data_IF_671483642292
#
_entry.id   IF_671483642292
#
_cell.length_a   1.000
_cell.length_b   1.000
_cell.length_c   1.000
_cell.angle_alpha   90.00
_cell.angle_beta   90.00
_cell.angle_gamma   90.00
#
_symmetry.space_group_name_H-M   'P 1'
#
loop_
_entity.id
_entity.type
_entity.pdbx_description
1 polymer ?
#
# COMPACT_ATOMS: atom_id res chain seq x y z
N UNK A 1 -1.51 17.35 28.28
CA UNK A 1 -0.85 15.67 28.36
C UNK A 1 -0.10 15.82 29.18
N UNK A 2 0.71 14.68 29.87
CA UNK A 2 1.75 14.40 31.02
C UNK A 2 2.89 14.55 29.92
N UNK A 3 2.75 14.08 28.58
CA UNK A 3 3.91 13.52 27.70
C UNK A 3 3.70 14.31 26.22
N UNK A 4 4.74 14.29 25.56
CA UNK A 4 5.03 15.22 23.85
C UNK A 4 6.28 13.85 24.02
N UNK A 5 5.31 12.99 22.81
CA UNK A 5 6.12 11.67 22.22
C UNK A 5 5.85 11.34 21.47
N UNK A 6 6.12 10.60 20.02
CA UNK A 6 5.77 9.89 19.04
C UNK A 6 6.64 8.90 18.68
N UNK A 7 6.62 8.08 17.47
CA UNK A 7 7.80 6.69 17.25
C UNK A 7 8.46 7.29 16.09
N UNK A 8 8.86 6.31 15.72
CA UNK A 8 10.39 6.42 14.49
C UNK A 8 9.35 6.56 13.20
N UNK A 9 8.23 6.18 13.36
CA UNK A 9 7.51 6.28 12.11
C UNK A 9 6.53 7.17 11.60
N UNK A 10 6.07 7.41 12.64
CA UNK A 10 5.21 9.31 12.38
C UNK A 10 5.85 10.18 12.30
N UNK A 11 7.04 10.16 13.22
CA UNK A 11 8.19 11.43 12.63
C UNK A 11 9.03 11.34 11.34
N UNK A 12 8.99 10.38 10.56
CA UNK A 12 9.85 10.18 9.65
C UNK A 12 8.69 10.62 8.41
N UNK A 13 7.51 11.01 8.84
CA UNK A 13 6.62 11.38 7.96
C UNK A 13 6.47 12.68 7.84
N UNK A 14 7.12 13.67 8.79
CA UNK A 14 7.04 15.20 8.59
C UNK A 14 8.02 15.58 7.56
N UNK A 15 9.06 15.37 7.16
CA UNK A 15 10.15 15.67 6.53
C UNK A 15 10.95 16.70 7.16
N UNK A 16 11.22 16.49 8.86
CA UNK A 16 11.69 17.29 8.89
C UNK A 16 12.81 16.36 10.23
N UNK A 17 12.48 14.94 9.89
CA UNK A 17 13.14 13.82 10.74
C UNK A 17 13.92 13.05 9.87
N UNK A 18 15.28 13.15 10.44
CA UNK A 18 16.51 12.49 9.49
C UNK A 18 16.19 10.95 9.72
N UNK A 19 15.70 9.98 8.76
CA UNK A 19 15.91 9.01 9.03
C UNK A 19 16.75 7.97 9.13
N UNK A 20 18.45 8.76 9.04
CA UNK A 20 19.62 8.35 8.68
C UNK A 20 20.14 8.51 10.22
N UNK A 21 19.91 9.48 11.06
CA UNK A 21 20.86 9.83 12.21
C UNK A 21 19.24 9.63 13.27
N UNK A 22 18.15 9.24 13.06
CA UNK A 22 17.28 9.20 14.05
C UNK A 22 17.22 10.29 14.65
N UNK A 23 16.72 11.61 14.20
CA UNK A 23 16.84 13.13 15.22
C UNK A 23 16.17 13.87 13.89
N UNK A 24 15.72 15.07 15.06
CA UNK A 24 15.09 16.43 14.33
C UNK A 24 16.25 16.72 13.20
N UNK A 25 15.96 17.16 12.17
CA UNK A 25 16.97 17.65 11.16
C UNK A 25 17.02 19.25 11.80
N UNK A 26 18.26 19.90 12.50
CA UNK A 26 18.32 21.11 12.80
C UNK A 26 18.66 22.09 12.13
N UNK A 27 18.99 21.60 11.03
CA UNK A 27 19.14 22.64 9.79
C UNK A 27 18.26 22.92 9.16
N UNK A 28 17.18 21.98 8.78
CA UNK A 28 15.64 22.43 8.33
C UNK A 28 14.59 22.81 9.08
N UNK A 29 14.92 23.05 10.76
CA UNK A 29 14.21 23.08 11.15
C UNK A 29 14.66 24.99 11.35
N UNK A 30 15.84 24.95 11.57
CA UNK A 30 16.44 26.35 11.68
C UNK A 30 16.23 27.50 10.07
N UNK A 31 15.67 26.36 9.43
CA UNK A 31 15.52 27.55 7.90
C UNK A 31 13.99 27.96 7.63
N UNK A 32 13.32 26.98 8.72
CA UNK A 32 11.66 26.74 8.35
C UNK A 32 11.65 27.97 9.46
N UNK A 33 12.30 28.24 10.89
CA UNK A 33 11.81 28.94 11.82
C UNK A 33 11.39 28.17 13.15
N UNK A 34 11.36 26.60 12.69
CA UNK A 34 10.28 26.04 13.95
C UNK A 34 11.60 25.70 15.01
N UNK A 35 11.17 26.08 16.16
CA UNK A 35 11.71 25.47 17.41
C UNK A 35 11.62 24.16 17.77
N UNK A 36 13.05 23.95 18.14
CA UNK A 36 12.82 22.04 18.57
C UNK A 36 12.08 22.04 19.56
N UNK A 37 11.72 22.93 20.41
CA UNK A 37 10.85 22.60 21.76
C UNK A 37 8.98 22.21 21.39
N UNK A 38 8.79 22.43 20.06
CA UNK A 38 7.54 22.38 19.54
C UNK A 38 7.97 20.69 19.08
N UNK A 39 8.80 20.19 18.98
CA UNK A 39 8.72 18.75 18.56
C UNK A 39 8.83 17.43 19.80
N UNK A 40 7.86 16.35 19.44
CA UNK A 40 8.09 15.28 20.18
C UNK A 40 9.15 14.77 20.86
N UNK A 41 9.52 14.36 21.59
CA UNK A 41 10.33 12.75 21.92
C UNK A 41 10.02 11.63 20.97
N UNK A 42 11.49 11.23 20.40
CA UNK A 42 10.67 10.18 19.46
C UNK A 42 11.37 8.94 19.88
N UNK A 43 10.69 8.05 19.82
CA UNK A 43 10.82 6.58 20.27
C UNK A 43 10.69 5.60 19.41
N UNK A 44 11.21 4.12 19.58
CA UNK A 44 11.05 2.85 18.88
C UNK A 44 9.39 2.91 18.93
N UNK A 45 8.85 1.93 17.87
CA UNK A 45 7.50 1.56 17.50
C UNK A 45 6.68 0.89 18.59
N UNK A 46 7.84 -0.05 19.04
CA UNK A 46 7.67 -0.73 20.50
C UNK A 46 7.91 -0.10 21.81
N UNK A 47 7.27 0.50 22.88
CA UNK A 47 8.35 1.42 23.45
C UNK A 47 7.03 1.37 25.03
N UNK A 48 7.54 2.45 25.96
CA UNK A 48 6.53 3.28 26.68
C UNK A 48 6.51 4.51 26.49
N UNK A 49 4.97 4.83 26.01
CA UNK A 49 4.63 6.02 25.51
C UNK A 49 4.06 7.23 26.84
N UNK A 50 4.01 6.14 27.48
CA UNK A 50 2.80 7.44 28.83
C UNK A 50 1.82 5.69 29.36
N UNK A 51 1.00 6.89 30.01
CA UNK A 51 -0.04 5.63 31.27
C UNK A 51 -1.66 6.41 30.55
N UNK A 52 -2.34 5.37 30.53
CA UNK A 52 -3.73 5.50 30.29
C UNK A 52 -4.83 5.10 31.37
N UNK A 53 -4.97 6.04 32.22
CA UNK A 53 -5.67 5.78 33.10
C UNK A 53 -7.68 5.89 33.32
N UNK A 54 -8.25 4.57 33.33
CA UNK A 54 -9.91 4.07 33.31
C UNK A 54 -10.04 3.24 34.41
N UNK A 55 -11.19 3.86 34.99
CA UNK A 55 -12.68 3.25 36.03
C UNK A 55 -10.90 2.79 37.11
N UNK A 56 -9.78 3.64 37.53
CA UNK A 56 -8.68 3.81 38.45
C UNK A 56 -7.93 2.24 38.60
N UNK A 57 -7.58 1.85 36.83
CA UNK A 57 -6.49 0.91 36.08
C UNK A 57 -5.66 1.77 35.57
N UNK A 58 -4.41 1.45 35.68
CA UNK A 58 -3.93 2.53 34.88
C UNK A 58 -2.95 1.26 33.84
N UNK A 59 -2.52 1.69 32.46
CA UNK A 59 -2.88 0.49 30.81
C UNK A 59 -1.57 1.41 30.61
N UNK A 60 -0.62 1.02 30.38
CA UNK A 60 0.91 1.77 29.99
C UNK A 60 0.33 1.45 27.99
N UNK A 61 0.55 2.80 27.64
CA UNK A 61 0.22 3.17 25.88
C UNK A 61 1.52 2.69 25.82
N UNK A 62 2.02 1.44 24.77
CA UNK A 62 2.97 0.81 24.52
C UNK A 62 3.32 0.36 23.00
N UNK A 63 2.85 0.83 22.23
CA UNK A 63 2.31 0.94 20.61
C UNK A 63 2.32 1.86 19.91
N UNK A 64 3.18 2.79 19.19
CA UNK A 64 2.92 3.84 18.31
C UNK A 64 3.09 3.35 17.02
N UNK A 65 2.89 3.39 15.69
CA UNK A 65 3.09 3.37 14.23
C UNK A 65 2.19 4.45 13.81
N UNK A 66 2.55 4.81 12.85
CA UNK A 66 2.26 5.45 11.24
C UNK A 66 1.04 4.21 10.69
N UNK A 67 -0.25 4.56 10.20
CA UNK A 67 -1.14 3.19 9.52
C UNK A 67 -0.66 2.41 9.09
N UNK A 68 0.52 2.87 7.66
CA UNK A 68 0.56 1.67 6.22
C UNK A 68 1.96 1.12 7.20
N UNK A 69 2.95 1.88 8.38
CA UNK A 69 3.72 0.89 8.71
C UNK A 69 3.24 -0.56 9.94
N UNK A 70 2.31 0.56 10.89
CA UNK A 70 1.52 -0.81 11.45
C UNK A 70 0.76 -1.55 10.79
N UNK A 71 0.35 -1.44 9.35
CA UNK A 71 -0.16 -2.59 8.37
C UNK A 71 1.08 -3.90 8.17
N UNK A 72 1.68 -2.91 7.80
CA UNK A 72 3.13 -3.84 7.06
C UNK A 72 3.67 -4.62 8.18
N UNK A 73 3.63 -4.52 9.54
CA UNK A 73 3.91 -5.44 10.64
C UNK A 73 2.88 -6.06 11.12
N UNK A 74 1.42 -5.67 10.82
CA UNK A 74 0.66 -6.46 11.09
C UNK A 74 0.40 -7.85 10.31
N UNK A 75 0.51 -7.71 8.98
CA UNK A 75 0.72 -8.19 8.07
C UNK A 75 1.98 -9.60 8.15
N UNK A 76 2.74 -9.23 9.39
CA UNK A 76 4.13 -9.58 9.49
C UNK A 76 5.17 -9.59 8.10
N UNK A 77 5.60 -8.68 7.75
CA UNK A 77 6.63 -8.24 6.61
C UNK A 77 7.49 -8.26 7.01
N UNK A 78 8.60 -9.57 7.84
CA UNK A 78 9.77 -9.08 8.69
C UNK A 78 10.47 -9.19 8.13
N UNK A 79 11.00 -9.24 6.91
CA UNK A 79 12.06 -9.78 5.86
C UNK A 79 12.22 -9.16 5.03
N UNK A 80 13.24 -8.69 4.21
CA UNK A 80 13.65 -7.79 3.23
C UNK A 80 13.03 -8.49 1.83
N UNK A 81 11.98 -7.75 0.90
CA UNK A 81 11.46 -8.42 -0.24
C UNK A 81 9.75 -8.69 0.28
N UNK A 82 9.37 -9.03 1.74
CA UNK A 82 7.89 -9.31 1.52
C UNK A 82 7.35 -7.51 1.55
N UNK A 83 6.10 -7.64 1.47
CA UNK A 83 5.24 -6.66 0.89
C UNK A 83 3.83 -6.83 1.40
N UNK A 84 3.41 -5.43 1.67
CA UNK A 84 1.84 -5.74 1.64
C UNK A 84 1.26 -4.64 0.89
N UNK A 85 -0.22 -4.88 0.53
CA UNK A 85 -0.71 -3.55 -0.53
C UNK A 85 -1.66 -3.31 0.46
N UNK A 86 -2.80 -2.52 0.69
CA UNK A 86 -3.88 -2.09 1.07
C UNK A 86 -4.58 -1.17 0.17
N UNK A 87 -6.24 -2.13 0.38
CA UNK A 87 -6.74 -1.84 -1.03
C UNK A 87 -8.06 -0.75 -0.31
N UNK A 88 -7.80 0.89 -0.20
CA UNK A 88 -8.75 1.71 0.21
C UNK A 88 -9.54 2.35 -0.77
N UNK A 89 -9.25 3.47 -0.75
CA UNK A 89 -9.76 4.88 -1.92
C UNK A 89 -8.64 4.86 -2.72
N UNK A 90 -7.50 4.72 -2.20
CA UNK A 90 -6.58 4.79 -3.55
C UNK A 90 -5.59 3.17 -2.63
N UNK A 91 -4.26 2.64 -3.23
CA UNK A 91 -3.52 1.50 -2.50
C UNK A 91 -2.28 1.92 -2.01
N UNK A 92 -1.99 1.65 -0.73
CA UNK A 92 -0.74 1.92 -0.26
C UNK A 92 0.04 0.71 -0.24
N UNK A 93 1.14 0.95 -0.67
CA UNK A 93 2.03 -0.56 -0.97
C UNK A 93 3.35 -0.27 -0.18
N UNK A 94 3.86 -1.00 0.63
CA UNK A 94 5.08 -0.93 1.49
C UNK A 94 5.98 -2.32 1.57
N UNK A 95 7.08 -2.23 0.73
CA UNK A 95 8.08 -3.32 1.08
C UNK A 95 9.17 -2.81 1.24
N UNK A 96 8.99 -4.23 2.75
CA UNK A 96 10.20 -4.40 3.68
C UNK A 96 12.13 -4.19 2.85
N UNK A 97 12.73 -3.15 3.14
CA UNK A 97 14.02 -3.61 2.88
C UNK A 97 14.95 -3.56 3.49
N UNK A 98 14.56 -4.26 4.98
CA UNK A 98 16.03 -4.71 5.80
C UNK A 98 16.24 -3.39 6.56
N UNK A 99 17.68 -3.45 7.05
CA UNK A 99 18.10 -2.60 8.11
C UNK A 99 18.94 -1.43 6.66
N UNK A 100 18.47 -1.79 5.57
CA UNK A 100 19.71 -0.42 4.85
C UNK A 100 18.42 0.43 4.25
N UNK A 101 18.98 1.78 4.30
CA UNK A 101 17.98 2.50 3.54
C UNK A 101 18.14 2.50 1.74
N UNK A 102 17.25 2.88 1.42
CA UNK A 102 16.94 2.38 -0.24
C UNK A 102 16.34 4.04 -0.57
N UNK A 103 17.26 4.62 -1.20
CA UNK A 103 16.74 5.89 -1.81
C UNK A 103 16.66 5.52 -3.22
N UNK A 104 14.74 5.53 -3.47
CA UNK A 104 14.40 5.37 -4.57
C UNK A 104 14.54 6.13 -6.05
N UNK A 105 14.83 5.93 -6.80
CA UNK A 105 15.37 6.32 -7.93
C UNK A 105 13.57 6.37 -8.94
N UNK A 106 12.66 5.91 -8.79
CA UNK A 106 11.69 5.30 -9.53
C UNK A 106 10.64 6.10 -8.70
N UNK A 107 10.73 7.77 -7.51
CA UNK A 107 9.76 8.09 -7.29
C UNK A 107 9.14 7.73 -6.22
N UNK A 108 9.66 6.92 -5.53
CA UNK A 108 8.93 5.95 -4.30
C UNK A 108 9.52 6.69 -3.29
N UNK A 109 8.65 7.05 -1.82
CA UNK A 109 9.21 7.14 -0.59
C UNK A 109 9.78 5.96 0.09
N UNK A 110 10.91 6.79 0.37
CA UNK A 110 11.82 5.86 1.45
C UNK A 110 11.41 6.03 2.49
N UNK A 111 11.09 5.40 3.80
CA UNK A 111 10.47 5.14 5.22
C UNK A 111 10.95 4.30 6.00
N UNK A 112 10.83 5.24 7.45
CA UNK A 112 11.02 3.94 8.41
C UNK A 112 9.79 2.68 8.47
N UNK A 113 10.12 1.56 8.49
CA UNK A 113 9.14 0.12 8.92
C UNK A 113 9.04 0.61 9.93
N UNK A 114 10.06 0.46 10.73
CA UNK A 114 9.54 0.33 12.67
C UNK A 114 11.37 0.38 13.01
N UNK A 115 10.96 0.67 14.47
CA UNK A 115 12.06 0.25 15.51
C UNK A 115 11.44 -0.44 16.38
N UNK A 116 12.35 -1.61 16.74
CA UNK A 116 12.23 -2.48 17.41
C UNK A 116 13.75 -3.19 18.04
N UNK A 117 13.56 -3.46 19.34
CA UNK A 117 14.74 -4.49 19.83
C UNK A 117 16.24 -3.29 19.22
N UNK A 118 16.48 -2.09 19.40
CA UNK A 118 17.66 -1.34 19.10
C UNK A 118 17.70 -1.80 17.96
N UNK A 119 16.82 -1.63 16.91
CA UNK A 119 17.03 -1.98 15.24
C UNK A 119 16.44 -1.01 14.70
N UNK A 120 16.40 -0.61 13.42
CA UNK A 120 15.45 -0.14 12.56
C UNK A 120 15.22 -0.50 11.81
N UNK A 121 13.92 -1.08 11.17
CA UNK A 121 14.30 -1.46 9.81
C UNK A 121 13.35 -0.69 8.81
N UNK A 122 13.67 -0.55 7.79
CA UNK A 122 12.97 0.40 6.39
C UNK A 122 12.13 0.06 5.37
N UNK A 123 11.67 0.58 5.03
CA UNK A 123 10.80 0.41 3.64
C UNK A 123 10.44 1.57 2.83
N UNK A 124 10.65 0.98 1.15
CA UNK A 124 10.09 1.96 -0.18
C UNK A 124 8.40 1.53 0.12
N UNK A 125 7.80 2.66 -0.28
CA UNK A 125 6.05 2.63 -0.25
C UNK A 125 6.39 3.76 -1.79
N UNK A 126 4.95 3.06 -1.95
CA UNK A 126 4.40 3.47 -3.36
C UNK A 126 2.95 4.00 -3.26
N UNK A 127 2.41 4.84 -3.56
CA UNK A 127 0.90 5.09 -3.51
C UNK A 127 0.22 5.09 -5.08
N UNK A 128 -0.98 4.36 -5.02
CA UNK A 128 -1.80 4.61 -6.19
C UNK A 128 -2.83 5.23 -5.66
N UNK A 129 -3.12 6.72 -6.34
CA UNK A 129 -4.23 7.66 -5.70
C UNK A 129 -5.51 6.84 -5.99
N UNK A 130 -6.02 6.53 -7.78
CA UNK A 130 -6.97 5.99 -7.31
C UNK A 130 -7.55 4.33 -7.65
N UNK A 131 -7.71 3.59 -6.39
CA UNK A 131 -8.17 2.23 -6.41
C UNK A 131 -9.68 1.78 -5.86
N UNK A 132 -9.99 1.73 -4.81
CA UNK A 132 -11.21 1.68 -4.60
C UNK A 132 -12.43 2.22 -5.32
N UNK A 133 -11.74 4.30 -5.55
CA UNK A 133 -12.08 5.16 -5.61
C UNK A 133 -12.69 4.89 -7.26
N UNK A 134 -12.38 3.83 -8.18
CA UNK A 134 -12.30 3.67 -9.46
C UNK A 134 -13.36 2.88 -9.52
N UNK A 135 -14.15 2.00 -8.44
CA UNK A 135 -15.08 1.05 -8.29
C UNK A 135 -16.00 1.80 -7.80
N UNK A 136 -15.66 3.04 -7.26
CA UNK A 136 -17.07 3.85 -6.77
C UNK A 136 -17.66 4.79 -7.57
N UNK A 137 -16.76 5.26 -8.69
CA UNK A 137 -17.07 6.05 -9.63
C UNK A 137 -17.50 5.18 -10.74
N UNK A 138 -17.77 3.74 -10.76
CA UNK A 138 -18.42 3.15 -11.94
C UNK A 138 -20.07 2.98 -11.10
N UNK A 139 -20.13 2.92 -9.80
CA UNK A 139 -21.41 3.43 -8.64
C UNK A 139 -21.74 4.71 -8.82
N UNK A 140 -21.30 5.80 -8.78
CA UNK A 140 -21.80 6.92 -8.44
C UNK A 140 -21.73 7.83 -9.42
N UNK A 141 -20.55 7.29 -10.23
CA UNK A 141 -20.78 8.32 -11.93
C UNK A 141 -20.88 7.71 -12.73
N UNK A 142 -20.49 6.48 -13.08
CA UNK A 142 -21.27 6.29 -14.06
C UNK A 142 -22.15 5.35 -14.08
N UNK A 143 -22.94 4.92 -12.57
CA UNK A 143 -23.94 4.45 -12.37
C UNK A 143 -24.46 3.20 -12.72
N UNK A 144 -23.58 2.15 -13.48
CA UNK A 144 -23.32 1.06 -14.32
C UNK A 144 -23.47 -0.40 -13.03
N UNK A 145 -22.95 -0.17 -11.60
CA UNK A 145 -23.13 -1.05 -10.48
C UNK A 145 -23.90 -0.47 -9.65
N UNK A 146 -24.73 -1.08 -8.99
CA UNK A 146 -25.47 -0.78 -7.54
C UNK A 146 -24.51 -0.15 -6.51
N UNK A 147 -23.74 -1.46 -6.24
CA UNK A 147 -22.79 -1.55 -4.97
C UNK A 147 -21.45 -2.24 -4.91
N UNK A 148 -20.46 -1.85 -4.84
CA UNK A 148 -18.96 -2.06 -5.17
C UNK A 148 -18.82 -3.40 -5.24
N UNK A 149 -19.57 -4.38 -4.39
CA UNK A 149 -19.60 -6.03 -4.81
C UNK A 149 -19.80 -6.25 -6.01
N UNK A 150 -21.37 -5.64 -6.24
CA UNK A 150 -21.36 -5.98 -7.58
C UNK A 150 -20.48 -6.18 -8.81
N UNK A 151 -19.60 -5.49 -8.67
CA UNK A 151 -18.08 -5.24 -9.63
C UNK A 151 -17.76 -6.82 -9.59
N UNK A 152 -17.46 -7.62 -8.68
CA UNK A 152 -16.99 -9.14 -9.08
C UNK A 152 -18.21 -9.86 -10.38
N UNK A 153 -19.11 -9.60 -9.91
CA UNK A 153 -20.40 -10.76 -10.64
C UNK A 153 -20.25 -9.92 -11.96
N UNK A 154 -20.39 -8.68 -12.33
CA UNK A 154 -19.91 -8.32 -13.83
C UNK A 154 -18.84 -8.56 -13.99
N UNK A 155 -18.08 -8.50 -13.89
CA UNK A 155 -16.49 -8.80 -14.02
C UNK A 155 -16.43 -10.16 -15.09
N UNK A 156 -17.21 -10.83 -14.10
CA UNK A 156 -17.13 -12.81 -14.38
C UNK A 156 -18.07 -12.76 -15.90
N UNK A 157 -19.12 -11.37 -16.07
CA UNK A 157 -19.62 -11.90 -17.55
C UNK A 157 -19.26 -11.22 -18.42
N UNK A 158 -17.56 -10.38 -18.59
CA UNK A 158 -17.01 -10.00 -19.82
C UNK A 158 -16.66 -11.38 -20.55
N UNK A 159 -17.58 -11.48 -21.93
CA UNK A 159 -17.12 -12.75 -22.57
C UNK A 159 -16.00 -11.90 -23.81
N UNK A 160 -15.21 -12.85 -24.20
CA UNK A 160 -14.43 -12.82 -25.51
C UNK A 160 -12.91 -12.05 -24.82
N UNK A 161 -12.02 -11.61 -26.23
CA UNK A 161 -10.72 -10.85 -25.79
C UNK A 161 -11.18 -9.44 -25.25
N UNK A 162 -9.87 -9.23 -23.86
CA UNK A 162 -10.32 -7.81 -23.22
C UNK A 162 -9.26 -6.66 -23.73
N UNK A 163 -9.31 -6.22 -24.92
CA UNK A 163 -8.15 -5.07 -25.29
C UNK A 163 -8.63 -3.90 -24.11
N UNK A 164 -9.83 -4.22 -23.85
CA UNK A 164 -10.68 -2.57 -23.18
C UNK A 164 -9.64 -2.63 -21.48
N UNK A 165 -8.80 -0.92 -21.83
CA UNK A 165 -7.82 -0.70 -20.10
C UNK A 165 -8.69 0.66 -19.81
N UNK A 166 -9.05 0.76 -18.65
CA UNK A 166 -9.29 1.75 -17.88
C UNK A 166 -8.07 2.89 -17.32
N UNK A 167 -7.58 3.69 -17.44
CA UNK A 167 -6.81 4.31 -16.85
C UNK A 167 -7.17 5.16 -15.69
N UNK A 168 -7.58 5.25 -14.37
CA UNK A 168 -8.61 5.71 -13.80
C UNK A 168 -7.53 6.84 -13.11
N UNK A 169 -6.91 7.76 -13.78
CA UNK A 169 -5.57 9.15 -13.70
C UNK A 169 -6.85 10.43 -13.49
N UNK A 170 -7.98 10.19 -12.66
CA UNK A 170 -8.70 11.07 -12.08
C UNK A 170 -8.11 12.40 -11.43
N UNK A 171 -7.14 12.44 -10.90
CA UNK A 171 -6.40 13.30 -10.11
C UNK A 171 -4.90 13.09 -10.34
N UNK A 172 -5.13 12.54 -11.63
CA UNK A 172 -3.56 12.74 -12.37
C UNK A 172 -2.80 11.07 -11.97
N UNK A 173 -1.68 11.22 -12.03
CA UNK A 173 -0.70 9.66 -11.77
C UNK A 173 0.34 9.47 -10.91
N UNK A 174 0.11 9.25 -9.90
CA UNK A 174 1.36 8.72 -8.85
C UNK A 174 2.31 8.21 -9.34
N UNK A 175 3.41 7.47 -8.30
CA UNK A 175 4.35 6.45 -8.47
C UNK A 175 4.01 6.08 -9.46
N UNK A 176 4.96 5.00 -10.70
CA UNK A 176 6.31 5.82 -11.04
C UNK A 176 5.93 7.01 -11.87
N UNK A 177 5.22 7.45 -12.68
CA UNK A 177 5.03 8.65 -13.42
C UNK A 177 4.73 10.19 -12.95
N UNK A 178 4.21 10.43 -11.95
CA UNK A 178 4.53 11.42 -11.00
C UNK A 178 3.87 12.66 -12.44
N UNK A 179 2.60 12.60 -12.81
CA UNK A 179 1.83 13.21 -13.73
C UNK A 179 0.33 13.43 -13.56
N UNK A 180 0.72 14.65 -12.91
CA UNK A 180 -0.51 15.28 -12.61
C UNK A 180 -1.56 15.90 -13.57
N UNK A 181 -1.27 16.33 -14.47
CA UNK A 181 -1.66 16.61 -15.96
C UNK A 181 -2.52 15.71 -16.51
N UNK A 182 -2.09 14.28 -16.22
CA UNK A 182 -2.81 13.39 -17.06
C UNK A 182 -4.30 12.91 -16.17
N UNK A 183 -5.22 12.36 -17.04
CA UNK A 183 -6.57 12.08 -16.72
C UNK A 183 -7.00 11.13 -16.98
N UNK A 184 -8.54 10.55 -16.62
CA UNK A 184 -8.47 9.23 -16.47
C UNK A 184 -9.11 8.78 -18.12
N UNK A 185 -9.41 7.74 -18.74
CA UNK A 185 -9.24 7.28 -20.37
C UNK A 185 -9.90 6.40 -20.39
N UNK A 186 -10.60 5.76 -21.15
CA UNK A 186 -11.14 4.39 -21.46
C UNK A 186 -10.22 4.02 -22.84
N UNK A 187 -10.02 2.94 -23.37
CA UNK A 187 -9.22 2.59 -24.68
C UNK A 187 -9.60 1.44 -24.54
N UNK A 188 -9.60 0.95 -26.02
CA UNK A 188 -9.70 -0.57 -26.73
C UNK A 188 -11.60 -0.48 -26.76
N UNK A 189 -12.24 -0.08 -26.75
CA UNK A 189 -13.96 0.39 -27.34
C UNK A 189 -14.12 -0.53 -28.64
N UNK A 190 -14.90 -1.16 -28.68
CA UNK A 190 -15.84 -1.98 -30.31
C UNK A 190 -17.21 -1.63 -29.60
N UNK A 191 -17.99 -1.97 -30.35
CA UNK A 191 -19.18 -2.24 -31.27
C UNK A 191 -19.97 -3.05 -29.59
N UNK A 192 -19.23 -4.43 -29.74
CA UNK A 192 -19.22 -5.64 -28.40
C UNK A 192 -19.10 -5.33 -27.06
N UNK A 193 -18.25 -3.99 -26.97
CA UNK A 193 -17.75 -3.73 -25.85
C UNK A 193 -19.31 -2.92 -24.42
N UNK A 194 -19.48 -3.65 -23.78
CA UNK A 194 -20.65 -3.52 -22.50
C UNK A 194 -20.35 -3.11 -21.26
N UNK A 195 -20.63 -3.19 -20.46
CA UNK A 195 -20.88 -2.23 -19.17
C UNK A 195 -19.98 -3.70 -18.16
N UNK A 196 -19.98 -4.86 -18.73
CA UNK A 196 -19.43 -5.75 -17.92
C UNK A 196 -17.43 -5.77 -18.28
N UNK A 197 -17.09 -5.45 -19.25
CA UNK A 197 -16.18 -5.26 -19.74
C UNK A 197 -14.90 -3.67 -19.40
N UNK A 198 -16.22 -2.89 -18.89
CA UNK A 198 -15.90 -1.83 -18.53
C UNK A 198 -15.32 -1.79 -16.79
N UNK A 199 -16.16 -2.63 -16.33
CA UNK A 199 -16.14 -3.13 -14.83
C UNK A 199 -14.43 -3.95 -14.83
N UNK A 200 -14.70 -5.01 -15.62
CA UNK A 200 -13.75 -5.71 -15.27
C UNK A 200 -12.47 -4.80 -16.03
N UNK A 201 -12.17 -4.47 -16.52
CA UNK A 201 -11.01 -3.11 -17.15
C UNK A 201 -10.68 -2.63 -15.93
N UNK A 202 -11.97 -2.10 -15.33
CA UNK A 202 -11.55 -0.89 -14.31
C UNK A 202 -10.87 -1.75 -12.81
N UNK A 203 -11.48 -3.08 -12.64
CA UNK A 203 -10.99 -4.14 -11.60
C UNK A 203 -9.01 -4.42 -11.99
N UNK A 204 -9.26 -4.88 -13.15
CA UNK A 204 -7.91 -4.97 -13.67
C UNK A 204 -6.77 -3.65 -13.53
N UNK A 205 -7.67 -2.40 -13.68
CA UNK A 205 -6.54 -1.50 -13.81
C UNK A 205 -5.78 -1.22 -12.08
N UNK A 206 -6.41 -1.67 -10.94
CA UNK A 206 -5.71 -1.24 -9.58
C UNK A 206 -4.39 -2.76 -9.53
N UNK A 207 -5.09 -3.86 -10.22
CA UNK A 207 -4.04 -4.84 -10.21
C UNK A 207 -2.71 -4.22 -11.25
N UNK A 208 -2.98 -3.44 -12.40
CA UNK A 208 -2.18 -3.12 -13.49
C UNK A 208 -0.66 -1.83 -12.64
N UNK A 209 -1.49 -1.25 -12.04
CA UNK A 209 -1.38 0.03 -11.36
C UNK A 209 -0.15 -0.33 -10.23
N UNK A 210 -0.62 -1.54 -9.19
CA UNK A 210 0.20 -2.33 -8.33
C UNK A 210 1.58 -2.68 -8.93
N UNK A 211 1.03 -3.25 -9.83
CA UNK A 211 2.44 -4.00 -10.94
C UNK A 211 3.35 -2.85 -11.44
N UNK A 212 2.99 -1.58 -11.60
CA UNK A 212 4.12 -0.28 -11.87
C UNK A 212 4.80 -0.02 -10.36
N UNK A 213 3.97 0.04 -9.34
CA UNK A 213 4.84 0.20 -8.25
C UNK A 213 5.77 -1.39 -7.81
N UNK A 214 5.01 -2.20 -7.68
CA UNK A 214 5.71 -3.50 -7.29
C UNK A 214 7.07 -3.45 -8.24
N UNK A 215 7.13 -3.47 -9.26
CA UNK A 215 8.58 -3.13 -10.66
C UNK A 215 9.15 -2.12 -10.11
N UNK A 216 8.84 -0.72 -10.00
CA UNK A 216 9.75 0.71 -9.41
C UNK A 216 10.79 -0.26 -7.88
N UNK A 217 9.95 -1.08 -7.03
CA UNK A 217 10.24 -1.25 -5.52
C UNK A 217 11.47 -2.18 -5.86
N UNK A 218 10.96 -3.41 -6.92
CA UNK A 218 12.09 -4.52 -7.26
C UNK A 218 12.94 -4.08 -7.57
N UNK A 219 13.43 -2.96 -8.48
CA UNK A 219 14.56 -1.60 -9.26
C UNK A 219 15.10 -1.19 -8.46
N UNK A 220 14.42 -0.68 -7.87
CA UNK A 220 15.41 0.37 -6.49
C UNK A 220 16.03 -0.77 -5.36
N UNK A 221 15.40 -1.23 -4.88
CA UNK A 221 15.34 -2.29 -3.63
C UNK A 221 16.45 -3.32 -4.18
N UNK A 222 17.05 -3.99 -5.58
CA UNK A 222 17.53 -4.88 -6.28
C UNK A 222 16.81 -6.15 -5.45
N UNK A 223 15.36 -6.37 -5.00
CA UNK A 223 14.88 -7.41 -4.34
C UNK A 223 13.47 -8.14 -4.85
N UNK A 224 13.47 -9.30 -5.17
CA UNK A 224 12.23 -9.84 -5.69
C UNK A 224 11.26 -10.01 -4.59
N UNK A 225 9.94 -9.79 -4.75
CA UNK A 225 8.82 -10.13 -4.33
C UNK A 225 8.48 -11.43 -4.23
N UNK A 226 8.22 -11.70 -2.75
CA UNK A 226 7.88 -13.42 -2.48
C UNK A 226 6.72 -13.60 -2.30
N UNK A 227 6.03 -12.83 -1.64
CA UNK A 227 4.44 -12.70 -1.71
C UNK A 227 3.82 -11.87 -1.25
N UNK A 228 2.78 -10.74 -1.90
CA UNK A 228 2.31 -9.91 -2.02
C UNK A 228 1.05 -9.98 -0.98
N UNK A 229 1.22 -9.68 0.39
CA UNK A 229 0.26 -9.49 1.30
C UNK A 229 -0.73 -8.80 1.26
N UNK A 230 -2.30 -8.65 1.11
CA UNK A 230 -3.27 -7.69 0.65
C UNK A 230 -4.14 -7.09 1.80
N UNK A 231 -4.53 -7.02 2.18
CA UNK A 231 -5.97 -6.02 3.12
C UNK A 231 -6.50 -4.97 2.23
N UNK A 232 -7.65 -4.40 3.54
CA UNK A 232 -8.51 -3.64 2.78
C UNK A 232 -9.49 -4.09 1.96
N UNK A 233 -10.86 -2.96 2.08
CA UNK A 233 -12.13 -3.14 1.40
C UNK A 233 -12.12 -3.91 -0.14
N UNK A 234 -11.48 -3.60 -1.40
CA UNK A 234 -11.49 -4.01 -2.10
C UNK A 234 -10.75 -5.27 -2.35
N UNK A 235 -9.70 -5.71 -1.48
CA UNK A 235 -9.36 -7.36 -1.34
C UNK A 235 -9.97 -8.44 -1.19
N UNK A 236 -11.72 -7.92 -0.73
CA UNK A 236 -12.68 -8.97 -0.30
C UNK A 236 -12.93 -9.65 -2.03
N UNK A 237 -12.41 -8.79 -3.48
CA UNK A 237 -13.00 -9.26 -4.21
C UNK A 237 -12.64 -10.30 -4.99
N UNK A 238 -12.57 -11.40 -5.45
CA UNK A 238 -12.07 -12.96 -5.67
C UNK A 238 -11.47 -12.34 -7.09
N UNK A 239 -11.97 -11.87 -7.70
CA UNK A 239 -11.38 -11.82 -9.57
C UNK A 239 -10.26 -10.91 -9.79
N UNK A 240 -10.47 -9.66 -8.84
CA UNK A 240 -9.16 -8.53 -8.48
C UNK A 240 -8.19 -8.96 -7.90
N UNK A 241 -7.89 -10.16 -6.68
CA UNK A 241 -6.98 -10.75 -5.98
C UNK A 241 -6.56 -12.17 -7.21
N UNK A 242 -7.01 -12.43 -7.66
CA UNK A 242 -6.47 -13.53 -8.88
C UNK A 242 -6.12 -13.11 -10.27
N UNK A 243 -6.81 -11.74 -10.50
CA UNK A 243 -5.99 -11.04 -11.44
C UNK A 243 -4.55 -10.34 -11.05
N UNK A 244 -4.94 -9.83 -9.88
CA UNK A 244 -3.68 -9.37 -9.43
C UNK A 244 -2.27 -10.59 -9.22
N UNK A 245 -2.71 -11.47 -8.77
CA UNK A 245 -1.78 -13.04 -8.17
C UNK A 245 -1.17 -13.49 -10.01
N UNK A 246 -1.82 -13.36 -10.89
CA UNK A 246 -1.82 -13.51 -12.37
C UNK A 246 -0.93 -12.28 -13.17
N UNK A 247 -1.52 -11.32 -12.54
CA UNK A 247 -0.26 -10.01 -13.58
C UNK A 247 1.28 -9.71 -12.75
N UNK A 248 1.12 -9.59 -11.57
CA UNK A 248 2.16 -10.11 -11.04
C UNK A 248 3.22 -10.84 -10.88
N UNK A 249 2.98 -12.16 -11.51
CA UNK A 249 3.31 -13.73 -11.46
C UNK A 249 3.80 -13.80 -10.19
N UNK A 250 3.27 -13.39 -8.89
CA UNK A 250 3.54 -14.14 -7.33
C UNK A 250 1.96 -14.35 -6.78
N UNK A 251 2.65 -15.11 -5.92
CA UNK A 251 1.54 -15.27 -4.68
C UNK A 251 0.83 -13.90 -3.67
N UNK A 252 -0.29 -13.88 -3.54
CA UNK A 252 -1.45 -13.03 -3.04
C UNK A 252 -1.82 -13.60 -1.94
N UNK A 253 -1.49 -13.55 -1.01
CA UNK A 253 -2.20 -13.89 0.79
C UNK A 253 -3.05 -12.76 1.00
N UNK A 254 -4.77 -13.03 1.12
CA UNK A 254 -5.23 -12.50 2.16
C UNK A 254 -5.44 -13.23 3.65
N UNK A 255 -5.24 -12.31 4.75
CA UNK A 255 -5.32 -12.49 5.64
C UNK A 255 -7.41 -12.99 6.16
N UNK A 256 -7.17 -13.85 7.53
CA UNK A 256 -8.70 -13.97 7.95
C UNK A 256 -8.73 -12.52 8.23
N UNK A 257 -7.95 -11.93 9.37
CA UNK A 257 -8.46 -10.56 9.92
C UNK A 257 -7.70 -9.66 8.73
N UNK A 258 -8.58 -8.75 8.09
CA UNK A 258 -8.32 -7.38 7.07
C UNK A 258 -7.99 -6.26 8.01
N UNK A 259 -8.09 -5.90 9.34
CA UNK A 259 -7.91 -5.26 9.93
C UNK A 259 -6.71 -4.82 10.38
N UNK A 260 -4.84 -5.31 9.37
CA UNK A 260 -4.11 -5.38 9.95
C UNK A 260 -3.23 -4.18 10.44
N UNK A 261 -3.72 -3.00 10.36
CA UNK A 261 -3.25 -1.59 10.64
C UNK A 261 -3.49 -1.84 12.48
N UNK A 262 -4.23 -2.20 12.61
CA UNK A 262 -5.35 -2.36 14.56
C UNK A 262 -4.20 -3.41 15.30
N UNK A 263 -4.33 -4.63 14.13
CA UNK A 263 -3.18 -5.72 14.69
C UNK A 263 -2.05 -5.38 14.62
N UNK A 264 -1.30 -4.36 14.10
CA UNK A 264 0.11 -4.16 14.17
C UNK A 264 0.49 -3.08 15.23
N UNK A 265 -0.61 -2.49 15.52
CA UNK A 265 -0.52 -1.53 16.79
C UNK A 265 -0.46 -2.03 17.96
N UNK A 266 -1.89 -3.19 17.71
CA UNK A 266 -1.52 -3.81 19.38
C UNK A 266 -0.34 -5.56 19.29
N UNK A 267 0.23 -5.51 17.99
CA UNK A 267 1.16 -6.42 18.32
C UNK A 267 2.95 -5.68 18.68
N UNK A 268 2.95 -4.10 18.29
CA UNK A 268 4.02 -3.75 18.92
C UNK A 268 3.83 -3.35 20.71
N UNK A 269 2.70 -2.93 21.12
CA UNK A 269 2.30 -2.90 22.29
C UNK A 269 2.35 -4.27 23.30
N UNK A 270 1.90 -5.19 22.19
CA UNK A 270 2.31 -7.01 23.10
C UNK A 270 3.56 -7.22 23.36
N UNK A 271 4.33 -6.87 22.53
CA UNK A 271 5.74 -7.02 22.12
C UNK A 271 6.48 -6.34 23.19
N UNK A 272 6.20 -4.81 23.16
CA UNK A 272 6.78 -4.32 24.42
C UNK A 272 6.25 -4.28 25.92
N UNK A 273 5.46 -4.85 26.20
CA UNK A 273 4.84 -5.93 27.69
C UNK A 273 5.41 -7.45 27.82
N UNK A 274 5.80 -8.13 26.67
CA UNK A 274 6.53 -9.52 26.44
C UNK A 274 5.30 -10.17 26.93
N UNK A 275 4.04 -9.97 25.75
CA UNK A 275 2.76 -10.84 25.67
C UNK A 275 3.26 -11.63 24.15
N UNK A 276 4.38 -11.15 23.50
CA UNK A 276 4.28 -11.69 22.17
C UNK A 276 5.58 -11.91 21.60
N UNK A 277 6.54 -12.58 20.63
CA UNK A 277 7.52 -12.31 20.17
C UNK A 277 6.97 -12.09 18.56
N UNK A 278 8.32 -11.70 17.43
CA UNK A 278 7.45 -11.47 16.23
C UNK A 278 7.73 -12.96 15.48
N UNK A 279 8.68 -14.01 16.29
CA UNK A 279 8.58 -15.21 15.83
C UNK A 279 6.76 -15.74 15.62
N UNK A 280 6.02 -15.38 17.00
CA UNK A 280 4.88 -16.17 17.60
C UNK A 280 4.04 -15.40 16.21
N UNK A 281 4.47 -14.40 15.79
CA UNK A 281 2.94 -13.19 15.26
C UNK A 281 3.00 -13.95 13.64
N UNK A 282 4.67 -13.89 13.38
CA UNK A 282 4.73 -15.07 12.04
C UNK A 282 4.07 -16.48 12.46
N UNK A 283 4.12 -17.45 13.08
CA UNK A 283 3.42 -18.04 13.15
C UNK A 283 1.82 -18.46 13.24
N UNK A 284 1.91 -17.11 13.91
CA UNK A 284 0.25 -17.69 13.67
C UNK A 284 -0.66 -16.87 13.07
N UNK A 285 -0.17 -15.93 11.92
CA UNK A 285 -0.85 -15.90 10.73
C UNK A 285 -1.72 -16.28 10.15
N UNK A 286 -2.68 -16.19 10.47
CA UNK A 286 -3.73 -17.28 9.46
C UNK A 286 -3.81 -16.59 8.14
N UNK A 287 -4.18 -16.98 7.45
CA UNK A 287 -4.56 -17.24 5.81
C UNK A 287 -5.50 -17.34 5.49
N UNK A 288 -6.73 -16.43 4.95
CA UNK A 288 -8.22 -17.19 4.58
C UNK A 288 -7.96 -17.39 3.08
N UNK A 289 -7.15 -17.08 2.34
CA UNK A 289 -7.01 -17.53 0.81
C UNK A 289 -5.47 -16.48 0.00
N UNK A 290 -5.00 -17.78 -0.57
CA UNK A 290 -3.59 -17.79 -1.25
C UNK A 290 -4.10 -17.67 -2.92
N UNK A 291 -4.24 -16.95 -3.45
CA UNK A 291 -4.28 -16.77 -4.95
C UNK A 291 -2.79 -16.86 -5.52
N UNK A 292 -2.86 -17.80 -6.59
CA UNK A 292 -1.84 -18.26 -6.92
C UNK A 292 -1.70 -17.84 -8.72
N UNK A 293 -0.54 -17.62 -9.56
CA UNK A 293 -1.05 -17.19 -10.59
C UNK A 293 -1.53 -18.34 -11.44
N UNK A 294 -2.16 -18.07 -12.30
CA UNK A 294 -2.67 -19.39 -13.61
C UNK A 294 -2.21 -18.93 -14.93
N UNK A 295 -1.79 -17.43 -15.04
CA UNK A 295 -1.75 -16.83 -16.37
C UNK A 295 -0.29 -17.15 -16.63
N UNK A 296 -0.46 -17.80 -18.35
CA UNK A 296 0.64 -17.48 -18.59
C UNK A 296 1.95 -16.62 -18.95
N UNK A 297 3.36 -16.41 -18.74
CA UNK A 297 4.12 -15.33 -19.02
C UNK A 297 4.02 -14.00 -20.12
N UNK A 298 3.43 -15.24 -21.20
CA UNK A 298 3.12 -14.31 -21.99
C UNK A 298 1.74 -13.30 -22.42
N UNK A 299 0.94 -14.06 -22.10
CA UNK A 299 -0.69 -13.59 -21.79
C UNK A 299 0.26 -12.17 -20.91
N UNK A 300 0.43 -12.51 -20.01
CA UNK A 300 0.90 -11.47 -18.97
C UNK A 300 1.80 -10.44 -19.41
N UNK A 301 2.62 -10.66 -20.04
CA UNK A 301 3.39 -9.46 -20.90
C UNK A 301 2.84 -8.25 -21.68
N UNK A 302 1.89 -9.45 -22.38
CA UNK A 302 1.29 -8.73 -23.29
C UNK A 302 -0.31 -7.61 -23.01
N UNK A 303 -0.73 -8.44 -22.13
CA UNK A 303 -1.68 -7.38 -21.28
C UNK A 303 -1.20 -6.26 -20.38
N UNK A 304 -0.14 -6.47 -20.02
CA UNK A 304 0.99 -5.22 -19.27
C UNK A 304 1.31 -4.15 -20.12
N UNK A 305 1.70 -4.84 -21.07
CA UNK A 305 2.16 -3.66 -22.45
C UNK A 305 0.82 -2.94 -23.14
N UNK A 306 -0.10 -3.40 -23.13
CA UNK A 306 -1.04 -3.09 -23.14
C UNK A 306 -1.78 -1.77 -22.13
N UNK A 307 -1.77 -2.32 -20.86
CA UNK A 307 -1.58 -1.12 -19.70
C UNK A 307 -0.86 0.14 -19.98
N UNK A 308 0.86 0.09 -20.52
CA UNK A 308 1.88 0.82 -20.50
C UNK A 308 1.16 1.47 -21.79
N UNK A 309 0.82 1.06 -22.64
CA UNK A 309 0.41 1.82 -23.98
C UNK A 309 -0.95 2.76 -23.07
N UNK A 310 -1.80 2.21 -22.96
CA UNK A 310 -3.25 3.54 -22.66
C UNK A 310 -2.73 4.13 -21.68
N UNK A 311 -1.60 4.49 -20.62
CA UNK A 311 -1.45 5.14 -19.54
C UNK A 311 -0.47 6.41 -20.12
N UNK A 312 0.65 5.57 -21.25
CA UNK A 312 1.45 6.69 -21.79
C UNK A 312 0.36 7.80 -22.82
N UNK A 313 -0.68 7.51 -23.16
CA UNK A 313 -1.76 7.99 -23.66
C UNK A 313 -2.43 9.06 -23.19
N UNK A 314 -2.75 8.63 -21.98
CA UNK A 314 -3.54 9.65 -21.04
C UNK A 314 -2.35 10.49 -19.96
N UNK A 315 -0.92 10.64 -19.97
CA UNK A 315 -0.12 11.92 -19.70
C UNK A 315 0.01 13.07 -20.42
N UNK A 316 0.21 14.12 -19.60
CA UNK A 316 0.54 15.24 -20.15
C UNK A 316 -0.89 15.66 -20.63
N UNK A 317 -1.82 15.10 -20.53
CA UNK A 317 -3.80 15.55 -20.95
C UNK A 317 -3.99 16.93 -21.03
N UNK A 318 -3.27 17.63 -19.85
CA UNK A 318 -3.97 18.82 -19.97
C UNK A 318 -2.80 19.45 -20.18
N UNK A 319 -1.72 19.41 -21.15
CA UNK A 319 -0.88 20.20 -21.46
C UNK A 319 -0.67 20.12 -22.84
N UNK A 320 -2.01 20.55 -23.70
CA UNK A 320 -2.01 20.98 -24.70
C UNK A 320 -1.22 22.39 -25.03
#
# INVERSE_FOLDING_TARGET
GKVHVTDYTNASRTLFYNIRTLSWDKKLLGELGIPESMLPEVKPSAAHFGDFTIEGKTIPICGIAGDQQAALFGQACFSPGMAKNTYGTGCFMLMNTGEKIQLSKNGLVTTIAWGLDGKVEYALEGSVFIAGAAVQWLRDGLRIIDQSKDSEYFATKALGSNDVYVVPAFAGLGAPYWDMYARGAIFGLTRDTGKDHIVKATLESLAYQTKDILNAMQEDAGLKLKSLKVDGGASANNILMQFQADILGAEVERPEVIESTAMGAAYFAGIQVGLWKKEDIQKNRKIEKCFKPQMDESTRNNLYNGWKKAVKRTMGWLNG
#
